data_IF_287470314441
#
_entry.id   IF_287470314441
#
_cell.length_a   1.000
_cell.length_b   1.000
_cell.length_c   1.000
_cell.angle_alpha   90.00
_cell.angle_beta   90.00
_cell.angle_gamma   90.00
#
_symmetry.space_group_name_H-M   'P 1'
#
loop_
_entity.id
_entity.type
_entity.pdbx_description
1 polymer ?
#
# COMPACT_ATOMS: atom_id res chain seq x y z
N UNK A 1 -4.68 -17.82 7.81
CA UNK A 1 -3.54 -18.78 8.12
C UNK A 1 -1.97 -18.54 7.55
N UNK A 2 -1.94 -18.59 5.99
CA UNK A 2 -0.76 -18.64 5.32
C UNK A 2 -0.47 -16.98 5.21
N UNK A 3 -1.26 -15.76 5.22
CA UNK A 3 -0.92 -14.70 4.98
C UNK A 3 -0.42 -14.53 3.32
N UNK A 4 -1.04 -14.96 2.60
CA UNK A 4 -0.63 -15.04 1.12
C UNK A 4 -0.93 -13.29 0.57
N UNK A 5 -0.57 -12.78 -0.03
CA UNK A 5 -0.49 -11.51 -0.97
C UNK A 5 -0.91 -11.58 -2.33
N UNK A 6 -0.17 -12.61 -3.06
CA UNK A 6 -0.38 -12.62 -4.41
C UNK A 6 -1.20 -14.17 -4.90
N UNK A 7 -2.32 -13.92 -5.44
CA UNK A 7 -3.12 -14.76 -5.38
C UNK A 7 -3.17 -15.06 -7.24
N UNK A 8 -3.16 -16.15 -7.82
CA UNK A 8 -3.59 -16.92 -9.29
C UNK A 8 -4.82 -17.59 -8.85
N UNK A 9 -5.31 -17.00 -9.78
CA UNK A 9 -6.81 -17.71 -10.26
C UNK A 9 -7.38 -18.63 -11.34
N UNK A 10 -7.30 -19.64 -11.17
CA UNK A 10 -7.79 -20.21 -12.80
C UNK A 10 -9.05 -21.12 -12.16
N UNK A 11 -10.15 -20.20 -12.96
CA UNK A 11 -11.51 -20.89 -12.20
C UNK A 11 -12.47 -20.10 -13.98
N UNK A 12 -13.59 -20.37 -14.20
CA UNK A 12 -14.39 -20.05 -15.08
C UNK A 12 -15.33 -18.91 -14.33
N UNK A 13 -16.17 -18.07 -15.42
CA UNK A 13 -17.11 -16.77 -15.05
C UNK A 13 -17.74 -16.80 -13.89
N UNK A 14 -18.57 -18.21 -14.11
CA UNK A 14 -19.44 -18.62 -12.39
C UNK A 14 -18.97 -19.05 -11.53
N UNK A 15 -17.44 -19.46 -11.57
CA UNK A 15 -16.76 -19.28 -9.90
C UNK A 15 -16.07 -18.23 -10.04
N UNK A 16 -15.65 -17.66 -10.95
CA UNK A 16 -14.96 -16.39 -10.44
C UNK A 16 -15.88 -15.47 -9.32
N UNK A 17 -17.37 -15.03 -9.76
CA UNK A 17 -18.00 -14.13 -9.00
C UNK A 17 -18.16 -14.79 -7.34
N UNK A 18 -18.18 -16.22 -7.50
CA UNK A 18 -18.93 -16.62 -6.09
C UNK A 18 -17.16 -16.61 -5.46
N UNK A 19 -15.82 -16.91 -6.08
CA UNK A 19 -14.25 -16.80 -5.59
C UNK A 19 -14.25 -14.77 -4.41
N UNK A 20 -14.33 -13.88 -5.43
CA UNK A 20 -14.24 -12.94 -5.51
C UNK A 20 -15.42 -12.21 -4.20
N UNK A 21 -16.79 -12.56 -4.36
CA UNK A 21 -17.84 -12.42 -3.32
C UNK A 21 -17.02 -12.81 -1.80
N UNK A 22 -16.72 -14.04 -1.81
CA UNK A 22 -16.15 -15.07 -0.51
C UNK A 22 -14.43 -13.87 -0.44
N UNK A 23 -14.10 -13.50 -1.06
CA UNK A 23 -13.12 -12.71 -0.85
C UNK A 23 -12.81 -11.41 -0.52
N UNK A 24 -14.16 -10.53 -0.87
CA UNK A 24 -14.89 -9.33 -0.28
C UNK A 24 -15.02 -9.98 1.38
N UNK A 25 -16.27 -10.49 1.82
CA UNK A 25 -16.17 -11.46 2.99
C UNK A 25 -14.73 -11.76 4.26
N UNK A 26 -14.15 -11.71 3.17
CA UNK A 26 -12.70 -12.13 3.77
C UNK A 26 -11.54 -10.98 3.67
N UNK A 27 -12.23 -10.02 3.59
CA UNK A 27 -11.19 -8.81 3.28
C UNK A 27 -9.83 -9.40 2.58
N UNK A 28 -10.06 -9.88 1.55
CA UNK A 28 -9.00 -10.44 0.68
C UNK A 28 -8.85 -9.67 -0.88
N UNK A 29 -8.59 -8.04 -0.50
CA UNK A 29 -8.76 -7.41 -1.60
C UNK A 29 -7.98 -5.73 -1.13
N UNK A 30 -7.88 -4.89 -1.93
CA UNK A 30 -7.33 -3.87 -1.95
C UNK A 30 -5.67 -3.57 -2.06
N UNK A 31 -4.95 -2.70 -1.71
CA UNK A 31 -3.67 -2.51 -1.53
C UNK A 31 -3.34 -3.35 -1.49
N UNK A 32 -3.20 -4.77 -0.43
CA UNK A 32 -2.37 -5.32 0.02
C UNK A 32 -2.50 -6.90 -1.03
N UNK A 33 -3.30 -6.64 -1.54
CA UNK A 33 -3.65 -7.79 -1.93
C UNK A 33 -3.15 -7.72 -3.67
N UNK A 34 -3.14 -8.90 -4.43
CA UNK A 34 -2.98 -8.98 -6.14
C UNK A 34 -3.46 -10.10 -6.61
N UNK A 35 -4.81 -9.91 -7.42
CA UNK A 35 -4.99 -10.92 -8.15
C UNK A 35 -4.93 -11.37 -9.72
N UNK A 36 -4.12 -12.60 -10.41
CA UNK A 36 -3.55 -12.77 -11.39
C UNK A 36 -4.86 -13.32 -11.78
N UNK A 37 -5.74 -13.16 -12.90
CA UNK A 37 -6.63 -14.52 -13.48
C UNK A 37 -6.73 -14.36 -14.77
N UNK A 38 -7.58 -15.33 -15.64
CA UNK A 38 -7.92 -15.35 -17.23
C UNK A 38 -8.70 -14.53 -17.77
N UNK A 39 -8.11 -13.53 -18.37
CA UNK A 39 -8.29 -12.66 -19.61
C UNK A 39 -9.91 -12.83 -20.47
N UNK A 40 -10.02 -14.24 -20.47
CA UNK A 40 -11.00 -14.51 -22.29
C UNK A 40 -12.12 -14.51 -21.51
N UNK A 41 -12.78 -13.36 -20.04
CA UNK A 41 -13.89 -14.02 -19.88
C UNK A 41 -14.88 -12.69 -20.91
N UNK A 42 -16.39 -12.75 -20.97
CA UNK A 42 -17.11 -12.34 -21.59
C UNK A 42 -16.91 -10.74 -20.98
N UNK A 43 -17.22 -9.87 -21.70
CA UNK A 43 -17.82 -8.38 -21.64
C UNK A 43 -19.21 -8.19 -20.54
N UNK A 44 -18.44 -7.62 -19.39
CA UNK A 44 -19.21 -7.19 -18.36
C UNK A 44 -19.83 -8.52 -17.59
N UNK A 45 -18.71 -9.44 -17.51
CA UNK A 45 -19.29 -10.46 -16.89
C UNK A 45 -19.70 -10.97 -15.20
N UNK A 46 -19.68 -9.43 -14.68
CA UNK A 46 -19.80 -9.09 -12.96
C UNK A 46 -21.16 -8.56 -13.09
N UNK A 47 -21.74 -8.68 -14.37
CA UNK A 47 -23.37 -8.84 -14.33
C UNK A 47 -24.37 -9.65 -13.81
N UNK A 48 -23.45 -11.31 -14.38
CA UNK A 48 -23.86 -12.13 -13.76
C UNK A 48 -23.93 -12.16 -12.46
N UNK A 49 -23.46 -12.08 -11.65
CA UNK A 49 -22.86 -11.85 -10.32
C UNK A 49 -24.34 -11.64 -9.44
N UNK A 50 -25.90 -11.27 -9.72
CA UNK A 50 -26.50 -11.53 -9.62
C UNK A 50 -27.49 -12.99 -9.06
N UNK A 51 -27.04 -13.96 -9.40
CA UNK A 51 -27.14 -15.36 -9.48
C UNK A 51 -26.53 -16.24 -8.24
N UNK A 52 -25.91 -15.32 -7.63
CA UNK A 52 -24.91 -15.23 -6.28
C UNK A 52 -25.30 -14.32 -5.37
N UNK A 53 -25.24 -14.94 -4.02
CA UNK A 53 -25.73 -13.88 -2.85
C UNK A 53 -25.24 -13.15 -2.66
N UNK A 54 -24.55 -12.48 -3.59
CA UNK A 54 -23.50 -10.75 -3.37
C UNK A 54 -23.96 -9.98 -4.56
N UNK A 55 -24.01 -8.76 -4.09
CA UNK A 55 -24.18 -7.62 -4.31
C UNK A 55 -23.27 -7.17 -5.36
N UNK A 56 -23.84 -6.73 -6.75
CA UNK A 56 -22.20 -6.15 -7.74
C UNK A 56 -21.32 -5.26 -6.94
N UNK A 57 -21.94 -4.22 -6.25
CA UNK A 57 -20.94 -3.46 -5.63
C UNK A 57 -19.79 -4.06 -5.05
N UNK A 58 -20.14 -5.07 -3.88
CA UNK A 58 -19.02 -5.91 -3.64
C UNK A 58 -18.32 -6.55 -4.33
N UNK A 59 -18.82 -6.96 -5.40
CA UNK A 59 -17.65 -7.62 -6.62
C UNK A 59 -17.01 -6.78 -7.05
N UNK A 60 -17.64 -5.79 -7.50
CA UNK A 60 -17.04 -4.79 -8.02
C UNK A 60 -15.14 -4.15 -7.23
N UNK A 61 -16.10 -3.84 -5.77
CA UNK A 61 -14.94 -3.44 -4.50
C UNK A 61 -13.83 -4.31 -4.62
N UNK A 62 -14.22 -5.71 -4.61
CA UNK A 62 -13.16 -7.61 -4.63
C UNK A 62 -11.93 -7.28 -6.07
N UNK A 63 -12.76 -6.94 -6.95
CA UNK A 63 -11.61 -7.14 -8.20
C UNK A 63 -10.99 -5.95 -8.57
N UNK A 64 -11.23 -4.96 -7.64
CA UNK A 64 -10.65 -3.79 -7.93
C UNK A 64 -9.57 -3.78 -8.47
N UNK A 65 -8.70 -3.83 -9.57
CA UNK A 65 -7.03 -3.60 -9.72
C UNK A 65 -6.68 -5.44 -10.01
N UNK A 66 -7.80 -5.90 -10.46
CA UNK A 66 -6.86 -7.46 -10.83
C UNK A 66 -6.24 -7.55 -12.09
N UNK A 67 -5.56 -8.08 -12.17
CA UNK A 67 -4.54 -8.11 -13.56
C UNK A 67 -5.32 -9.66 -14.15
N UNK A 68 -5.31 -9.53 -15.78
CA UNK A 68 -6.67 -10.12 -16.08
C UNK A 68 -5.06 -11.13 -17.08
N UNK A 69 -5.06 -12.55 -17.96
CA UNK A 69 -3.87 -12.39 -18.69
C UNK A 69 -4.51 -13.20 -19.76
N UNK A 70 -4.49 -12.80 -21.33
CA UNK A 70 -4.81 -13.25 -22.64
C UNK A 70 -3.79 -13.17 -23.28
N UNK A 71 -4.24 -13.22 -24.77
CA UNK A 71 -3.56 -13.28 -25.59
C UNK A 71 -4.00 -12.21 -26.41
N UNK A 72 -2.91 -11.40 -27.42
CA UNK A 72 -3.96 -10.08 -28.43
C UNK A 72 -4.25 -10.82 -29.83
N UNK A 73 -5.72 -10.33 -30.16
CA UNK A 73 -6.35 -11.15 -31.13
C UNK A 73 -5.52 -10.48 -32.36
N UNK A 74 -4.69 -9.18 -32.24
CA UNK A 74 -4.13 -8.78 -34.00
C UNK A 74 -3.47 -8.23 -32.96
N UNK A 75 -2.26 -7.94 -34.28
CA UNK A 75 -0.88 -6.94 -33.70
C UNK A 75 -1.25 -5.64 -33.78
N UNK A 76 -0.81 -5.14 -32.88
CA UNK A 76 -0.45 -3.26 -32.76
C UNK A 76 0.13 -2.90 -33.47
N UNK A 77 0.96 -3.36 -34.69
CA UNK A 77 2.02 -2.71 -35.30
C UNK A 77 1.33 -2.69 -36.77
N UNK A 78 1.50 -1.77 -37.39
CA UNK A 78 0.96 -1.14 -38.65
C UNK A 78 2.00 -1.92 -39.84
N UNK A 79 2.34 -2.69 -39.69
CA UNK A 79 3.23 -3.40 -40.71
C UNK A 79 2.63 -3.94 -41.73
N UNK A 80 2.96 -4.29 -43.29
CA UNK A 80 2.37 -5.04 -44.08
C UNK A 80 2.83 -6.25 -43.78
N UNK A 81 1.89 -7.37 -44.16
CA UNK A 81 2.40 -8.73 -43.60
C UNK A 81 2.10 -9.73 -45.30
N UNK A 82 2.22 -11.08 -44.91
CA UNK A 82 1.98 -11.55 -46.66
C UNK A 82 0.91 -11.21 -47.43
N UNK A 83 0.15 -10.72 -46.47
CA UNK A 83 -1.09 -10.55 -47.28
C UNK A 83 -1.03 -9.37 -48.09
N UNK A 84 -0.01 -8.38 -48.21
CA UNK A 84 0.27 -6.93 -48.39
C UNK A 84 -0.73 -6.07 -47.77
N UNK A 85 -1.35 -6.44 -46.46
CA UNK A 85 -2.40 -5.74 -45.87
C UNK A 85 -1.67 -5.20 -44.47
N UNK A 86 -2.18 -4.20 -43.83
CA UNK A 86 -2.10 -4.18 -42.66
C UNK A 86 -3.06 -4.63 -41.61
N UNK A 87 -2.84 -5.03 -40.36
CA UNK A 87 -3.90 -5.44 -39.34
C UNK A 87 -5.10 -4.99 -39.21
N UNK A 88 -4.89 -3.07 -39.07
CA UNK A 88 -6.25 -2.29 -39.62
C UNK A 88 -6.53 -2.32 -40.92
N UNK A 89 -6.08 -2.44 -41.81
CA UNK A 89 -6.84 -2.72 -42.74
C UNK A 89 -7.47 -3.38 -43.12
N UNK A 90 -7.20 -4.58 -42.59
CA UNK A 90 -7.52 -5.88 -42.50
C UNK A 90 -8.88 -5.86 -41.78
N UNK A 91 -8.65 -5.67 -40.57
CA UNK A 91 -9.96 -5.48 -38.98
C UNK A 91 -11.03 -4.61 -39.98
N UNK A 92 -10.99 -3.34 -41.04
CA UNK A 92 -11.74 -2.56 -41.31
C UNK A 92 -12.57 -3.29 -42.40
N UNK A 93 -11.91 -4.15 -43.15
CA UNK A 93 -12.51 -5.39 -43.58
C UNK A 93 -13.04 -6.36 -43.54
N UNK A 94 -13.20 -6.95 -42.64
CA UNK A 94 -13.63 -8.35 -41.50
C UNK A 94 -14.91 -7.27 -41.16
N UNK A 95 -14.79 -5.98 -40.55
CA UNK A 95 -15.94 -5.47 -39.72
C UNK A 95 -17.30 -5.34 -40.89
N UNK A 96 -16.47 -4.65 -42.11
CA UNK A 96 -17.36 -4.22 -43.42
C UNK A 96 -18.48 -5.58 -43.59
N UNK A 97 -17.62 -6.96 -43.37
CA UNK A 97 -18.23 -8.23 -44.13
C UNK A 97 -19.07 -8.60 -43.27
N UNK A 98 -18.73 -7.91 -41.79
CA UNK A 98 -19.31 -8.41 -40.42
C UNK A 98 -20.65 -7.73 -41.15
N UNK A 99 -20.58 -6.76 -40.99
CA UNK A 99 -22.31 -5.94 -41.24
C UNK A 99 -22.80 -6.30 -42.18
N UNK A 100 -22.63 -6.62 -43.56
CA UNK A 100 -23.53 -7.27 -44.28
C UNK A 100 -23.98 -8.15 -44.03
N UNK A 101 -23.59 -9.36 -42.88
CA UNK A 101 -24.01 -10.82 -42.59
C UNK A 101 -24.89 -10.56 -41.65
N UNK A 102 -24.67 -9.82 -40.60
CA UNK A 102 -25.54 -9.46 -39.71
C UNK A 102 -25.13 -10.44 -38.36
N UNK A 103 -23.41 -11.08 -38.45
CA UNK A 103 -23.18 -12.08 -37.76
C UNK A 103 -21.73 -11.27 -36.26
N UNK A 104 -22.02 -11.59 -35.21
CA UNK A 104 -21.15 -11.11 -34.39
C UNK A 104 -19.41 -11.41 -34.36
N UNK A 105 -18.77 -10.71 -34.21
CA UNK A 105 -17.25 -10.67 -34.25
C UNK A 105 -16.08 -11.86 -33.24
N UNK A 106 -15.93 -12.57 -34.04
CA UNK A 106 -15.31 -13.47 -33.11
C UNK A 106 -13.68 -13.19 -33.07
N UNK A 107 -12.91 -13.54 -31.48
CA UNK A 107 -11.88 -13.19 -31.62
C UNK A 107 -10.69 -14.22 -32.23
N UNK A 108 -11.32 -14.74 -32.52
CA UNK A 108 -10.47 -16.25 -33.63
C UNK A 108 -10.10 -15.44 -35.03
N UNK A 109 -10.72 -14.79 -35.46
CA UNK A 109 -10.73 -14.37 -37.01
C UNK A 109 -9.45 -14.49 -37.87
N UNK A 110 -8.86 -13.71 -37.09
CA UNK A 110 -6.85 -13.07 -37.23
C UNK A 110 -6.09 -14.79 -37.24
N UNK A 111 -6.47 -15.56 -36.34
CA UNK A 111 -5.47 -16.71 -35.81
C UNK A 111 -6.41 -17.64 -37.43
N UNK A 112 -7.49 -17.84 -37.74
CA UNK A 112 -8.03 -18.88 -38.53
C UNK A 112 -7.27 -18.15 -40.03
N UNK A 113 -7.72 -16.68 -40.71
CA UNK A 113 -6.65 -16.11 -41.33
C UNK A 113 -5.11 -16.24 -41.72
N UNK A 114 -4.35 -16.48 -40.67
CA UNK A 114 -2.80 -16.66 -41.08
C UNK A 114 -2.75 -17.81 -41.09
N UNK A 115 -3.75 -18.93 -40.39
CA UNK A 115 -3.82 -20.43 -40.25
C UNK A 115 -4.21 -20.84 -41.67
N UNK A 116 -4.79 -20.45 -43.04
CA UNK A 116 -5.20 -20.56 -44.23
C UNK A 116 -3.41 -19.96 -44.96
N UNK A 117 -2.79 -19.01 -44.58
CA UNK A 117 -1.23 -18.58 -45.34
C UNK A 117 -0.59 -19.23 -45.08
N UNK A 118 -0.41 -19.72 -43.52
CA UNK A 118 0.19 -20.99 -42.85
C UNK A 118 0.27 -22.39 -44.18
N UNK A 119 -1.24 -22.88 -44.36
CA UNK A 119 -1.22 -23.44 -45.35
C UNK A 119 -0.99 -23.44 -47.09
N UNK A 120 -1.45 -22.23 -47.66
CA UNK A 120 -0.98 -22.32 -48.76
C UNK A 120 0.64 -21.50 -49.14
N UNK A 121 1.43 -21.54 -47.66
CA UNK A 121 2.88 -21.12 -47.85
C UNK A 121 3.72 -22.91 -47.91
N UNK A 122 3.11 -23.64 -46.56
CA UNK A 122 4.01 -25.10 -46.55
C UNK A 122 3.32 -25.79 -48.20
N UNK A 123 2.20 -25.64 -48.51
CA UNK A 123 1.73 -26.20 -49.77
C UNK A 123 2.92 -26.01 -51.29
N UNK A 124 3.24 -24.71 -50.98
CA UNK A 124 3.46 -24.01 -52.19
C UNK A 124 5.25 -24.39 -52.20
N UNK A 125 5.64 -24.61 -50.75
CA UNK A 125 7.27 -24.70 -50.72
C UNK A 125 6.66 -26.23 -50.99
N UNK A 126 6.30 -27.29 -49.91
CA UNK A 126 6.34 -28.71 -50.89
C UNK A 126 6.19 -28.85 -51.79
N UNK A 127 5.60 -28.38 -52.79
CA UNK A 127 5.24 -28.40 -54.22
C UNK A 127 6.54 -28.20 -54.75
N UNK A 128 7.43 -27.25 -54.68
CA UNK A 128 8.70 -26.79 -55.20
C UNK A 128 10.05 -27.71 -54.88
N UNK A 129 9.67 -28.59 -53.75
CA UNK A 129 10.59 -29.21 -53.06
C UNK A 129 10.09 -30.53 -53.93
N UNK A 130 9.18 -30.67 -53.76
CA UNK A 130 8.64 -32.14 -54.78
C UNK A 130 9.16 -32.31 -56.11
N UNK A 131 8.75 -30.89 -56.84
CA UNK A 131 9.32 -30.51 -58.17
C UNK A 131 11.25 -30.82 -58.43
N UNK A 132 11.75 -30.48 -57.82
CA UNK A 132 12.89 -30.09 -57.72
C UNK A 132 13.69 -31.46 -57.53
N UNK A 133 13.20 -32.63 -57.00
CA UNK A 133 13.25 -34.32 -56.83
C UNK A 133 12.49 -34.98 -57.92
N UNK A 134 11.71 -33.93 -58.96
CA UNK A 134 10.97 -35.21 -59.75
C UNK A 134 11.78 -34.74 -61.16
N UNK A 135 12.85 -33.64 -61.11
CA UNK A 135 13.51 -33.12 -61.87
C UNK A 135 14.88 -33.77 -61.69
N UNK A 136 15.15 -34.06 -60.89
CA UNK A 136 16.75 -35.26 -60.74
C UNK A 136 16.27 -36.05 -60.94
N UNK A 137 14.93 -37.31 -60.67
CA UNK A 137 15.14 -39.08 -60.43
C UNK A 137 13.59 -39.13 -61.78
N UNK A 138 13.99 -38.18 -62.64
CA UNK A 138 13.52 -38.51 -64.27
C UNK A 138 12.10 -39.24 -64.33
N UNK A 139 10.99 -39.52 -65.18
CA UNK A 139 9.84 -39.29 -65.45
C UNK A 139 9.05 -40.97 -64.43
N UNK A 140 9.41 -41.44 -63.41
CA UNK A 140 8.94 -42.73 -63.05
C UNK A 140 8.71 -41.72 -61.27
N UNK A 141 9.05 -40.90 -61.14
CA UNK A 141 8.57 -40.80 -59.66
C UNK A 141 7.19 -40.92 -59.08
N UNK A 142 7.72 -42.10 -58.03
CA UNK A 142 6.11 -42.22 -57.60
C UNK A 142 6.33 -41.71 -55.88
N UNK A 143 5.82 -41.18 -55.53
CA UNK A 143 5.79 -39.94 -53.94
C UNK A 143 4.87 -40.46 -53.18
N UNK A 144 5.61 -41.42 -51.96
CA UNK A 144 5.27 -41.93 -50.96
C UNK A 144 5.17 -41.05 -49.76
N UNK A 145 3.46 -41.48 -49.90
CA UNK A 145 2.54 -40.46 -48.66
C UNK A 145 3.34 -40.23 -47.53
N UNK A 146 4.12 -41.30 -46.93
CA UNK A 146 4.88 -40.95 -45.77
C UNK A 146 6.18 -39.99 -45.47
N UNK A 147 6.54 -39.99 -46.80
CA UNK A 147 7.46 -38.90 -47.30
C UNK A 147 6.89 -37.43 -47.21
N UNK A 148 5.88 -37.04 -47.99
CA UNK A 148 5.40 -36.01 -48.47
C UNK A 148 4.70 -35.38 -46.54
N UNK A 149 4.59 -36.55 -45.40
CA UNK A 149 3.88 -36.05 -44.13
C UNK A 149 5.12 -35.80 -43.45
N UNK A 150 6.01 -36.24 -43.29
CA UNK A 150 7.32 -35.59 -43.29
C UNK A 150 8.05 -34.06 -43.95
N UNK A 151 7.95 -34.21 -44.85
CA UNK A 151 8.16 -33.11 -45.55
C UNK A 151 7.15 -32.12 -45.50
N UNK A 152 5.64 -32.02 -44.92
CA UNK A 152 5.10 -31.17 -44.59
C UNK A 152 5.13 -30.56 -43.25
N UNK A 153 5.67 -31.59 -42.07
CA UNK A 153 5.66 -31.27 -40.81
C UNK A 153 7.56 -30.47 -41.02
N UNK A 154 8.62 -30.16 -41.98
CA UNK A 154 9.56 -29.96 -41.84
C UNK A 154 9.62 -28.50 -42.38
N UNK A 155 8.72 -28.45 -43.02
CA UNK A 155 8.54 -26.78 -43.80
C UNK A 155 7.73 -26.28 -42.67
N UNK A 156 6.43 -26.89 -42.16
CA UNK A 156 5.69 -26.17 -41.18
C UNK A 156 6.78 -25.97 -39.84
N UNK A 157 8.01 -26.56 -39.37
CA UNK A 157 8.62 -26.20 -38.86
C UNK A 157 9.42 -24.87 -39.02
N UNK A 158 10.03 -25.15 -40.14
CA UNK A 158 10.71 -23.39 -41.04
C UNK A 158 9.85 -22.66 -41.31
N UNK A 159 8.59 -22.50 -40.83
CA UNK A 159 7.73 -21.27 -41.18
C UNK A 159 8.05 -20.37 -40.31
N UNK A 160 8.09 -18.96 -41.22
CA UNK A 160 8.29 -17.51 -40.93
C UNK A 160 7.62 -16.58 -41.49
N UNK A 161 6.64 -16.07 -40.82
CA UNK A 161 6.54 -14.55 -41.80
C UNK A 161 5.43 -13.73 -40.80
N UNK A 162 5.39 -12.46 -41.00
CA UNK A 162 4.07 -11.78 -40.48
C UNK A 162 3.09 -11.60 -41.13
N UNK A 163 1.75 -12.10 -40.08
CA UNK A 163 0.52 -12.38 -40.43
C UNK A 163 -0.02 -10.88 -39.77
N UNK A 164 -1.18 -11.32 -40.02
CA UNK A 164 -2.43 -10.24 -39.40
C UNK A 164 -2.51 -10.37 -37.97
N UNK A 165 -1.85 -11.47 -37.35
CA UNK A 165 -1.59 -11.79 -36.11
C UNK A 165 -0.50 -11.60 -35.13
N UNK A 166 0.55 -10.96 -36.12
CA UNK A 166 2.20 -11.18 -35.77
C UNK A 166 2.83 -12.10 -36.42
N UNK A 167 4.37 -12.09 -35.66
CA UNK A 167 4.56 -12.86 -36.54
C UNK A 167 4.25 -14.66 -36.41
N UNK A 168 4.36 -15.36 -37.53
CA UNK A 168 3.95 -16.65 -37.00
C UNK A 168 5.15 -17.48 -37.06
N UNK A 169 4.82 -18.28 -35.93
CA UNK A 169 6.19 -19.36 -36.22
C UNK A 169 6.04 -20.00 -34.62
N UNK A 170 6.54 -21.58 -35.19
CA UNK A 170 6.46 -22.43 -34.25
C UNK A 170 8.00 -22.78 -34.09
N UNK A 171 7.39 -23.64 -32.38
CA UNK A 171 8.48 -24.28 -31.82
C UNK A 171 7.78 -25.31 -30.93
N UNK A 172 8.61 -26.41 -31.13
CA UNK A 172 8.07 -27.94 -30.35
C UNK A 172 6.23 -28.16 -30.71
N UNK A 173 5.86 -27.71 -32.17
CA UNK A 173 4.29 -28.01 -32.35
C UNK A 173 3.16 -26.89 -31.90
N UNK A 174 4.15 -26.02 -31.17
CA UNK A 174 3.53 -24.84 -30.58
C UNK A 174 3.87 -23.57 -31.16
N UNK A 175 2.53 -22.60 -31.15
CA UNK A 175 2.81 -21.52 -32.14
C UNK A 175 3.50 -20.40 -31.09
N UNK A 176 4.64 -19.54 -31.47
CA UNK A 176 4.53 -18.29 -30.42
C UNK A 176 3.93 -17.30 -30.56
N UNK A 177 3.21 -16.54 -29.73
CA UNK A 177 2.08 -15.79 -30.00
C UNK A 177 2.43 -14.66 -29.04
N UNK A 178 2.49 -13.66 -29.12
CA UNK A 178 1.82 -12.26 -27.85
C UNK A 178 0.99 -12.30 -26.97
N UNK A 179 1.38 -12.49 -25.59
CA UNK A 179 0.07 -11.81 -24.51
C UNK A 179 0.07 -10.78 -23.92
N UNK A 180 -1.36 -10.44 -24.13
CA UNK A 180 -1.74 -8.66 -23.10
C UNK A 180 -1.93 -9.64 -21.74
N UNK A 181 -2.03 -8.08 -21.22
CA UNK A 181 -2.28 -8.05 -19.64
C UNK A 181 -3.22 -6.99 -19.77
N UNK A 182 -4.41 -7.32 -18.94
CA UNK A 182 -5.27 -5.99 -18.94
C UNK A 182 -5.16 -5.71 -17.04
N UNK A 183 -5.89 -4.18 -17.26
CA UNK A 183 -6.35 -4.33 -15.47
C UNK A 183 -7.83 -4.06 -15.27
N UNK A 184 -7.87 -4.18 -14.59
CA UNK A 184 -9.69 -3.98 -14.09
C UNK A 184 -9.33 -2.88 -13.36
N UNK A 185 -9.42 -1.47 -13.85
CA UNK A 185 -9.61 -0.25 -13.05
C UNK A 185 -10.97 0.35 -13.16
N UNK A 186 -11.74 0.39 -11.93
CA UNK A 186 -12.98 0.51 -11.80
C UNK A 186 -13.24 2.00 -12.00
N UNK A 187 -13.99 2.98 -11.24
CA UNK A 187 -14.38 4.69 -12.02
C UNK A 187 -12.95 4.93 -11.26
N UNK A 188 -12.80 5.29 -10.38
CA UNK A 188 -11.59 5.79 -9.25
C UNK A 188 -10.30 5.25 -9.44
N UNK A 189 -9.46 5.92 -9.60
CA UNK A 189 -7.89 5.32 -9.57
C UNK A 189 -7.87 5.47 -8.11
N UNK A 190 -6.91 4.49 -8.01
CA UNK A 190 -6.01 4.25 -6.64
C UNK A 190 -5.31 5.09 -6.55
N UNK A 191 -5.23 5.25 -4.96
CA UNK A 191 -4.19 5.95 -4.36
C UNK A 191 -2.67 5.29 -4.13
N UNK A 192 -2.00 6.27 -5.66
CA UNK A 192 -0.79 5.81 -5.42
C UNK A 192 0.42 5.29 -3.93
N UNK A 193 0.00 5.75 -2.57
CA UNK A 193 0.77 5.93 -1.43
C UNK A 193 -0.23 6.14 -0.11
N UNK A 194 0.17 5.43 0.84
CA UNK A 194 -0.24 5.52 2.43
C UNK A 194 0.23 6.95 2.60
N UNK A 195 -0.95 7.91 3.07
CA UNK A 195 -0.73 9.54 4.09
C UNK A 195 -0.78 9.08 5.22
N UNK A 196 0.80 9.22 5.43
CA UNK A 196 1.34 9.26 6.56
C UNK A 196 0.82 11.04 7.31
N UNK A 197 0.35 11.00 8.05
CA UNK A 197 -0.49 11.90 8.96
C UNK A 197 0.76 11.84 10.26
N UNK A 198 1.62 12.74 10.37
CA UNK A 198 1.93 13.30 11.45
C UNK A 198 0.80 13.71 12.24
N UNK A 199 0.76 13.03 13.89
CA UNK A 199 -0.25 13.48 14.40
C UNK A 199 0.74 14.28 16.01
N UNK A 200 0.71 14.92 16.20
CA UNK A 200 1.07 15.34 17.71
C UNK A 200 0.54 15.00 18.71
N UNK A 201 0.63 14.35 19.58
CA UNK A 201 0.13 14.13 20.66
C UNK A 201 0.42 14.82 22.36
N UNK A 202 -1.01 14.88 22.57
CA UNK A 202 -1.37 16.57 23.03
C UNK A 202 -1.64 15.59 24.66
N UNK A 203 -1.00 16.48 25.74
CA UNK A 203 -1.73 16.39 26.87
C UNK A 203 -3.05 16.26 27.05
N UNK A 204 -3.54 15.19 27.78
CA UNK A 204 -5.56 15.51 28.23
C UNK A 204 -5.29 16.40 28.84
N UNK A 205 -6.48 17.39 28.12
CA UNK A 205 -6.91 18.83 29.12
C UNK A 205 -7.54 17.92 31.06
N UNK A 206 -8.25 17.18 30.99
CA UNK A 206 -9.06 16.39 31.72
C UNK A 206 -7.92 15.89 33.01
N UNK A 207 -6.44 15.69 32.88
CA UNK A 207 -5.60 15.26 33.14
C UNK A 207 -4.99 16.62 34.16
N UNK A 208 -4.83 17.83 32.81
CA UNK A 208 -3.82 18.58 33.54
C UNK A 208 -4.90 19.92 34.15
N UNK A 209 -6.51 19.74 33.87
CA UNK A 209 -7.14 20.69 34.84
C UNK A 209 -7.22 20.05 36.05
N UNK A 210 -7.38 18.49 36.56
CA UNK A 210 -6.89 18.19 37.86
C UNK A 210 -5.70 18.36 38.50
N UNK A 211 -4.96 17.79 38.40
CA UNK A 211 -3.29 18.45 38.39
C UNK A 211 -4.01 19.86 39.00
N UNK A 212 -3.60 20.49 37.91
CA UNK A 212 -3.86 22.51 38.25
C UNK A 212 -4.72 22.59 39.33
N UNK A 213 -6.22 22.09 39.56
CA UNK A 213 -6.82 22.52 40.67
C UNK A 213 -5.83 21.70 42.02
N UNK A 214 -5.42 20.79 41.90
CA UNK A 214 -4.77 20.32 43.37
C UNK A 214 -3.32 21.17 43.40
N UNK A 215 -2.93 21.49 42.53
CA UNK A 215 -1.82 22.72 42.88
C UNK A 215 -1.65 24.05 43.39
N UNK A 216 -3.24 24.39 42.80
CA UNK A 216 -3.91 25.75 43.52
C UNK A 216 -4.51 25.41 44.85
N UNK A 217 -5.11 24.15 45.19
CA UNK A 217 -5.27 24.39 46.81
C UNK A 217 -4.01 24.28 47.82
N UNK A 218 -3.00 23.25 46.88
CA UNK A 218 -1.50 23.45 47.55
C UNK A 218 -1.00 24.50 47.73
N UNK A 219 -0.99 25.75 47.16
CA UNK A 219 -0.15 26.87 46.81
C UNK A 219 -1.24 27.83 47.76
N UNK A 220 -2.45 27.83 47.89
CA UNK A 220 -3.18 28.75 48.78
C UNK A 220 -2.94 27.76 50.97
N UNK A 221 -3.05 26.91 50.89
CA UNK A 221 -2.52 26.14 52.57
C UNK A 221 -1.09 26.87 52.53
N UNK A 222 -0.41 26.46 51.68
CA UNK A 222 0.93 27.21 51.99
C UNK A 222 1.17 29.06 51.92
N UNK A 223 0.04 29.51 51.43
CA UNK A 223 -0.02 30.65 51.31
C UNK A 223 -0.39 31.53 52.99
N UNK A 224 -1.70 30.43 53.31
CA UNK A 224 -2.11 30.93 54.73
C UNK A 224 -1.38 30.34 55.54
N UNK A 225 -0.11 29.74 55.73
CA UNK A 225 0.82 29.63 56.70
C UNK A 225 1.69 30.72 56.42
N UNK A 226 2.01 30.98 55.76
CA UNK A 226 2.94 32.55 55.17
C UNK A 226 1.85 33.70 56.36
N UNK A 227 1.46 33.75 56.35
CA UNK A 227 0.53 35.02 56.96
C UNK A 227 0.57 35.47 58.22
N UNK A 228 1.34 36.71 58.77
CA UNK A 228 1.53 36.86 60.53
C UNK A 228 0.31 36.46 61.51
N UNK A 229 -0.77 36.43 61.07
CA UNK A 229 -1.72 35.75 61.90
C UNK A 229 -2.26 34.67 62.23
N UNK A 230 -1.50 33.50 61.91
CA UNK A 230 -1.76 32.19 62.14
C UNK A 230 -0.38 31.94 62.62
N UNK A 231 0.09 32.34 63.56
CA UNK A 231 1.76 31.96 64.05
C UNK A 231 1.08 31.61 65.26
N UNK A 232 0.87 29.94 65.74
CA UNK A 232 0.90 29.36 67.30
C UNK A 232 2.71 30.00 67.65
N UNK A 233 2.73 30.24 69.23
CA UNK A 233 3.80 30.56 69.97
C UNK A 233 4.88 29.15 70.13
N UNK A 234 4.69 28.37 69.40
CA UNK A 234 5.58 27.51 69.15
C UNK A 234 6.10 27.41 67.97
N UNK A 235 5.65 28.03 66.75
CA UNK A 235 6.13 28.34 65.23
C UNK A 235 7.65 29.30 65.35
N UNK A 236 7.15 29.93 66.33
CA UNK A 236 8.16 31.21 66.72
C UNK A 236 9.47 31.11 66.96
N UNK A 237 9.47 30.02 67.66
CA UNK A 237 10.89 29.38 68.37
C UNK A 237 11.75 28.25 67.54
N UNK A 238 11.05 28.20 66.25
CA UNK A 238 11.58 27.34 65.07
C UNK A 238 12.43 27.72 63.83
N UNK A 239 12.94 28.74 64.49
CA UNK A 239 13.97 29.92 62.87
C UNK A 239 12.49 30.37 62.00
N UNK A 240 11.68 31.31 62.65
CA UNK A 240 11.18 31.56 61.38
C UNK A 240 11.33 32.07 60.11
N UNK A 241 12.31 32.55 59.77
CA UNK A 241 13.08 33.03 58.83
C UNK A 241 13.41 31.66 57.75
N UNK A 242 13.87 30.69 58.22
CA UNK A 242 14.21 29.13 57.60
C UNK A 242 12.82 28.52 57.11
N UNK A 243 12.02 29.03 57.89
CA UNK A 243 10.57 28.08 57.61
C UNK A 243 9.73 28.63 56.54
N UNK A 244 10.20 30.16 56.37
CA UNK A 244 9.48 31.22 55.66
C UNK A 244 10.53 30.62 53.98
N UNK A 245 11.50 30.90 54.01
CA UNK A 245 12.33 30.27 53.20
C UNK A 245 11.33 28.89 52.26
N UNK A 246 11.60 27.74 53.34
CA UNK A 246 11.28 26.30 53.01
C UNK A 246 9.78 26.60 52.09
N UNK A 247 9.00 27.41 52.77
CA UNK A 247 7.93 28.00 52.04
C UNK A 247 7.62 28.41 50.72
N UNK A 248 8.17 29.71 50.80
CA UNK A 248 8.90 30.06 49.34
C UNK A 248 9.24 29.18 48.45
N UNK A 249 10.34 28.63 48.46
CA UNK A 249 10.68 27.28 47.88
C UNK A 249 9.67 26.29 47.46
N UNK A 250 8.78 26.03 48.12
CA UNK A 250 7.86 25.30 47.74
C UNK A 250 6.63 26.03 46.95
N UNK A 251 6.19 26.95 47.09
CA UNK A 251 5.91 28.40 45.92
C UNK A 251 6.23 27.95 44.86
N UNK A 252 7.73 28.06 44.75
CA UNK A 252 8.13 28.16 43.44
C UNK A 252 7.99 26.82 42.64
N UNK A 253 8.52 25.73 43.38
CA UNK A 253 8.10 24.72 42.94
C UNK A 253 6.94 24.47 42.26
N UNK A 254 5.74 24.75 43.09
CA UNK A 254 4.48 24.37 42.36
C UNK A 254 4.18 25.78 41.33
N UNK A 255 4.76 26.56 41.29
CA UNK A 255 4.32 27.50 40.16
C UNK A 255 5.19 26.88 38.30
N UNK A 256 6.12 25.78 38.87
CA UNK A 256 6.34 25.13 37.44
C UNK A 256 5.57 24.08 37.51
N UNK A 257 5.03 23.51 37.85
CA UNK A 257 3.72 22.61 37.61
C UNK A 257 3.08 23.25 36.24
N UNK A 258 2.70 24.54 36.64
CA UNK A 258 1.49 24.94 35.31
C UNK A 258 2.30 24.95 34.13
N UNK A 259 3.80 25.54 34.31
CA UNK A 259 4.75 25.48 32.83
C UNK A 259 4.45 24.16 32.21
N UNK A 260 4.82 22.85 33.18
CA UNK A 260 4.85 21.61 32.89
C UNK A 260 3.89 21.02 32.01
N UNK A 261 2.46 22.10 31.66
CA UNK A 261 1.50 21.44 31.03
C UNK A 261 1.37 22.07 29.81
N UNK A 262 1.61 23.49 29.71
CA UNK A 262 1.61 24.03 28.30
C UNK A 262 2.43 23.42 27.43
N UNK A 263 1.82 22.52 26.84
CA UNK A 263 2.28 21.61 25.23
C UNK A 263 2.45 22.58 24.44
N UNK A 264 2.90 22.52 23.61
CA UNK A 264 2.99 23.11 22.25
C UNK A 264 1.38 22.95 20.99
N UNK A 265 0.33 22.32 22.15
CA UNK A 265 -0.99 22.56 21.10
C UNK A 265 -1.65 24.17 21.82
N UNK A 266 -0.98 24.70 23.09
CA UNK A 266 -1.31 25.80 23.41
C UNK A 266 -0.51 26.90 23.42
N UNK A 267 0.61 26.64 22.93
CA UNK A 267 1.93 27.66 23.06
C UNK A 267 2.53 27.42 21.25
N UNK A 268 3.04 28.52 20.85
CA UNK A 268 3.56 28.03 19.72
C UNK A 268 5.04 27.31 19.47
N UNK A 269 5.90 26.93 19.00
CA UNK A 269 6.82 26.22 19.09
C UNK A 269 8.31 26.96 19.40
N UNK A 270 8.04 28.02 18.99
CA UNK A 270 9.45 29.26 19.61
C UNK A 270 9.10 29.60 21.08
N UNK A 271 7.58 29.54 21.41
CA UNK A 271 7.51 29.70 23.07
C UNK A 271 7.70 28.77 23.47
N UNK A 272 7.56 27.88 22.89
CA UNK A 272 7.92 26.26 23.84
C UNK A 272 9.26 26.61 24.41
N UNK A 273 10.23 26.47 23.47
CA UNK A 273 11.57 26.45 23.29
C UNK A 273 12.12 27.48 25.13
N UNK A 274 11.55 28.51 24.60
CA UNK A 274 11.90 29.47 25.91
C UNK A 274 10.82 29.11 27.53
N UNK A 275 9.72 28.49 27.43
CA UNK A 275 9.02 27.79 28.48
C UNK A 275 9.97 26.75 28.98
N UNK A 276 10.47 25.63 28.67
CA UNK A 276 11.46 24.98 28.36
C UNK A 276 12.78 24.99 29.43
N UNK A 277 13.44 26.23 28.86
CA UNK A 277 14.13 26.64 29.63
C UNK A 277 14.08 27.40 31.40
N UNK A 278 13.01 28.22 31.05
CA UNK A 278 12.39 29.15 32.42
C UNK A 278 11.97 27.31 33.01
N UNK A 279 11.06 26.99 33.09
CA UNK A 279 10.52 25.49 33.58
C UNK A 279 11.94 25.01 34.69
N UNK A 280 13.01 24.83 33.71
CA UNK A 280 13.97 23.80 34.43
C UNK A 280 14.79 24.93 35.47
N UNK A 281 14.98 26.55 35.10
CA UNK A 281 15.34 27.25 36.08
C UNK A 281 14.63 27.30 37.32
N UNK A 282 13.16 27.60 37.12
CA UNK A 282 12.20 28.10 38.22
C UNK A 282 11.93 26.43 38.82
N UNK A 283 12.39 25.12 38.72
CA UNK A 283 11.70 23.83 39.67
C UNK A 283 13.26 23.75 40.27
N UNK A 284 14.52 24.29 39.63
CA UNK A 284 16.14 24.14 40.17
C UNK A 284 15.87 24.92 41.16
N UNK A 285 15.42 26.39 41.14
CA UNK A 285 15.49 27.61 42.08
C UNK A 285 14.62 26.65 43.46
N UNK A 286 13.66 26.75 43.01
CA UNK A 286 12.59 25.96 44.27
C UNK A 286 13.15 25.28 45.00
N UNK A 287 13.73 24.11 44.52
CA UNK A 287 14.24 22.96 45.14
C UNK A 287 15.46 23.72 45.74
N UNK A 288 16.28 23.93 45.00
CA UNK A 288 17.58 24.53 46.46
C UNK A 288 17.59 25.14 47.22
N UNK A 289 16.78 26.44 47.13
CA UNK A 289 15.86 27.28 48.11
C UNK A 289 15.01 26.64 49.35
N UNK A 290 14.82 25.24 48.61
CA UNK A 290 13.70 24.66 50.08
C UNK A 290 14.51 23.91 50.61
N UNK A 291 15.46 22.96 50.03
CA UNK A 291 16.43 21.89 50.59
C UNK A 291 17.47 22.51 51.42
N UNK A 292 17.91 23.76 51.16
CA UNK A 292 18.85 24.33 51.65
C UNK A 292 18.88 25.03 53.20
N UNK A 293 17.77 25.46 52.69
CA UNK A 293 17.00 26.10 54.46
C UNK A 293 16.48 24.92 54.96
N UNK A 294 16.13 23.84 54.27
CA UNK A 294 15.82 22.39 55.71
C UNK A 294 17.18 22.00 56.20
N UNK A 295 18.14 21.96 55.40
CA UNK A 295 19.81 21.43 55.67
C UNK A 295 20.49 22.21 56.63
N UNK A 296 20.01 23.99 56.40
CA UNK A 296 20.41 24.89 57.47
C UNK A 296 20.10 24.94 58.65
N UNK A 297 19.03 24.50 58.85
CA UNK A 297 18.26 24.08 59.76
C UNK A 297 18.87 22.83 60.74
N UNK A 298 18.59 21.63 59.73
CA UNK A 298 19.40 20.91 61.20
C UNK A 298 21.23 21.51 61.24
N UNK A 299 21.92 21.81 60.30
CA UNK A 299 23.67 21.98 60.33
C UNK A 299 23.02 23.05 61.74
N UNK A 300 22.47 23.77 61.89
CA UNK A 300 22.20 25.16 63.33
C UNK A 300 21.76 24.18 64.48
N UNK A 301 20.71 23.01 64.52
CA UNK A 301 20.79 22.40 65.73
C UNK A 301 22.34 21.60 65.87
N UNK A 302 22.72 20.91 64.77
CA UNK A 302 24.53 19.98 65.00
C UNK A 302 25.10 21.09 65.47
N UNK A 303 25.62 21.88 65.60
CA UNK A 303 26.38 23.11 66.01
C UNK A 303 26.04 23.63 67.10
N UNK A 304 24.48 23.83 67.33
CA UNK A 304 24.33 24.14 69.19
C UNK A 304 24.53 23.03 69.72
N UNK A 305 24.37 21.74 70.05
CA UNK A 305 24.62 20.51 70.30
C UNK A 305 26.19 20.26 70.45
N UNK A 306 26.71 20.62 69.37
CA UNK A 306 28.74 20.52 69.24
C UNK A 306 28.88 21.37 70.19
N UNK A 307 28.71 22.56 70.41
CA UNK A 307 29.18 23.95 70.93
C UNK A 307 28.63 23.95 72.47
N UNK A 308 27.68 23.05 72.38
CA UNK A 308 27.03 22.93 74.28
C UNK A 308 27.75 21.30 75.13
N UNK A 309 28.45 20.57 74.19
CA UNK A 309 29.53 19.48 74.56
C UNK A 309 30.54 19.84 74.74
N UNK A 310 31.31 21.00 73.78
CA UNK A 310 32.96 22.05 74.17
C UNK A 310 32.80 22.86 75.34
N UNK A 311 31.73 23.09 76.16
CA UNK A 311 31.59 24.21 77.43
C UNK A 311 31.33 23.20 78.24
N UNK A 312 31.40 21.93 78.25
CA UNK A 312 31.52 20.70 79.44
C UNK A 312 32.60 19.80 80.31
N UNK A 313 33.48 20.97 79.44
CA UNK A 313 35.09 19.83 79.70
C UNK A 313 35.77 21.64 80.68
#
# INVERSE_FOLDING_TARGET
>A
DNDVRIIIGQFDENLASKVFCCAYNLNMFGSKYQWVIPGWYQGSWWEQANTTNCTTRKLLTAMEGYISVDFEPLSARQIKGISGRTPKEYEREYSRELQQKGVESSKFHGFAYDGIWVIARTLTRVRELLRLKQRHENHNFTVDEREVGRLVLDVMNETNFNGVTGQVMFRNGERMGTIKFNQFQGVEPPKDRTFVRQQRRHISVALYSILSAITVLGMLMAGATLTPGSSCRLIKMSSPYMNNLIILGGLLSYASIFLFGLDGGFVSDKEFETLCTVRTWILIVGYTTAFGAMFAKTWRVHAIFKNAKMKKK
#
